data_IF_679855738076
#
_entry.id   IF_679855738076
#
_cell.length_a   1.000
_cell.length_b   1.000
_cell.length_c   1.000
_cell.angle_alpha   90.00
_cell.angle_beta   90.00
_cell.angle_gamma   90.00
#
_symmetry.space_group_name_H-M   'P 1'
#
loop_
_entity.id
_entity.type
_entity.pdbx_description
1 polymer ?
#
# COMPACT_ATOMS: atom_id res chain seq x y z
N UNK A 1 -21.30 13.20 -21.47
CA UNK A 1 -19.86 13.58 -20.81
C UNK A 1 -19.73 12.53 -19.40
N UNK A 2 -19.55 11.31 -19.46
CA UNK A 2 -19.61 10.28 -18.93
C UNK A 2 -18.36 9.29 -18.57
N UNK A 3 -17.68 9.50 -19.87
CA UNK A 3 -16.80 8.54 -20.17
C UNK A 3 -15.35 9.03 -19.43
N UNK A 4 -15.21 10.08 -18.89
CA UNK A 4 -13.47 10.99 -18.03
C UNK A 4 -13.94 10.35 -16.48
N UNK A 5 -14.87 10.11 -16.21
CA UNK A 5 -15.00 9.77 -14.78
C UNK A 5 -14.92 7.83 -14.44
N UNK A 6 -15.18 7.69 -15.36
CA UNK A 6 -14.67 5.84 -15.55
C UNK A 6 -13.13 5.86 -15.74
N UNK A 7 -12.81 6.50 -16.59
CA UNK A 7 -10.83 6.29 -16.91
C UNK A 7 -10.31 6.69 -15.62
N UNK A 8 -10.65 7.76 -14.52
CA UNK A 8 -10.32 8.16 -14.03
C UNK A 8 -10.80 7.19 -12.42
N UNK A 9 -11.57 7.02 -12.58
CA UNK A 9 -12.06 5.73 -11.18
C UNK A 9 -11.29 4.69 -11.74
N UNK A 10 -11.08 3.99 -12.78
CA UNK A 10 -10.14 2.74 -13.14
C UNK A 10 -8.61 3.40 -13.13
N UNK A 11 -8.21 4.39 -13.21
CA UNK A 11 -6.67 5.08 -13.10
C UNK A 11 -6.32 4.88 -11.36
N UNK A 12 -7.40 5.45 -10.61
CA UNK A 12 -7.30 5.73 -9.01
C UNK A 12 -7.30 4.24 -8.21
N UNK A 13 -7.95 3.50 -8.82
CA UNK A 13 -8.35 2.00 -8.68
C UNK A 13 -6.57 0.83 -8.70
N UNK A 14 -6.44 1.28 -10.15
CA UNK A 14 -5.04 0.61 -10.41
C UNK A 14 -3.91 1.30 -9.78
N UNK A 15 -3.97 2.51 -9.40
CA UNK A 15 -2.93 3.10 -8.09
C UNK A 15 -3.39 2.62 -7.19
N UNK A 16 -4.31 2.86 -6.00
CA UNK A 16 -4.51 1.54 -4.98
C UNK A 16 -3.97 0.21 -4.94
N UNK A 17 -4.66 -0.37 -5.88
CA UNK A 17 -4.37 -1.75 -6.38
C UNK A 17 -2.22 -1.78 -6.26
N UNK A 18 -1.73 -1.03 -6.63
CA UNK A 18 -0.17 -1.19 -7.05
C UNK A 18 0.24 -1.03 -5.87
N UNK A 19 -0.27 -0.16 -4.42
CA UNK A 19 -0.04 0.56 -3.56
C UNK A 19 0.29 -0.59 -2.53
N UNK A 20 -1.17 -1.46 -2.40
CA UNK A 20 -1.76 -2.20 -1.50
C UNK A 20 -0.48 -3.43 -1.42
N UNK A 21 -0.69 -3.93 -3.61
CA UNK A 21 0.32 -5.00 -3.52
C UNK A 21 2.09 -4.29 -3.02
N UNK A 22 2.71 -3.40 -3.14
CA UNK A 22 3.74 -2.78 -2.62
C UNK A 22 4.02 -3.25 -1.01
N UNK A 23 2.91 -2.57 -0.62
CA UNK A 23 2.83 -2.62 0.80
C UNK A 23 3.10 -4.50 1.43
N UNK A 24 1.84 -5.16 0.75
CA UNK A 24 2.33 -6.30 1.08
C UNK A 24 3.62 -7.27 0.45
N UNK A 25 4.16 -6.72 -0.41
CA UNK A 25 5.60 -7.50 -0.97
C UNK A 25 6.77 -7.26 0.05
N UNK A 26 6.96 -5.63 0.68
CA UNK A 26 7.57 -5.24 1.46
C UNK A 26 7.77 -6.08 2.70
N UNK A 27 6.21 -6.07 3.23
CA UNK A 27 6.20 -6.99 4.49
C UNK A 27 6.29 -8.19 4.05
N UNK A 28 5.97 -9.39 3.05
CA UNK A 28 6.89 -10.32 2.98
C UNK A 28 8.15 -10.70 2.86
N UNK A 29 8.90 -9.26 2.56
CA UNK A 29 10.65 -9.47 2.51
C UNK A 29 11.18 -8.87 3.90
N UNK A 30 10.38 -8.65 4.89
CA UNK A 30 10.59 -8.21 6.15
C UNK A 30 11.17 -7.10 6.15
N UNK A 31 10.92 -5.96 5.24
CA UNK A 31 11.37 -4.82 5.06
C UNK A 31 9.81 -2.98 5.11
N UNK A 32 9.86 -2.26 5.99
CA UNK A 32 9.32 -1.47 6.01
C UNK A 32 8.68 -0.52 5.12
N UNK A 33 7.76 -0.63 4.15
CA UNK A 33 7.21 0.31 3.73
C UNK A 33 6.31 1.73 3.85
N UNK A 34 7.30 3.03 3.67
CA UNK A 34 6.86 4.47 4.02
C UNK A 34 6.67 5.14 2.80
N UNK A 35 5.86 4.87 2.11
CA UNK A 35 5.39 5.59 1.20
C UNK A 35 4.83 7.14 1.42
N UNK A 36 5.31 8.07 0.58
CA UNK A 36 4.73 9.72 0.92
C UNK A 36 3.38 9.78 0.74
N UNK A 37 2.94 10.13 2.07
CA UNK A 37 1.32 10.06 2.32
C UNK A 37 0.92 12.10 1.66
N UNK A 38 1.36 12.12 0.40
CA UNK A 38 0.61 13.22 -0.46
C UNK A 38 -0.94 14.11 -0.09
N UNK A 39 -1.88 12.43 0.54
CA UNK A 39 -2.75 12.80 0.58
C UNK A 39 -3.26 12.26 1.74
N UNK A 40 -3.18 12.63 3.02
CA UNK A 40 -3.55 11.78 3.93
C UNK A 40 -5.37 11.76 4.09
N UNK A 41 -5.71 12.84 3.35
CA UNK A 41 -7.25 12.90 3.68
C UNK A 41 -8.08 11.29 2.95
N UNK A 42 -7.38 10.93 2.11
CA UNK A 42 -7.85 9.31 1.48
C UNK A 42 -7.40 8.72 2.14
N UNK A 43 -6.60 8.31 3.15
CA UNK A 43 -6.00 7.39 4.02
C UNK A 43 -6.91 6.95 4.73
N UNK A 44 -7.64 5.16 4.32
CA UNK A 44 -8.21 4.68 4.30
C UNK A 44 -7.67 3.30 5.40
N UNK A 45 -8.23 2.78 6.27
CA UNK A 45 -7.22 2.22 7.29
C UNK A 45 -8.48 1.07 6.93
N UNK A 46 -8.16 -0.22 7.10
CA UNK A 46 -8.86 -1.36 7.71
C UNK A 46 -8.39 -1.95 8.95
N UNK A 47 -9.13 -2.89 9.47
CA UNK A 47 -9.28 -3.63 10.40
C UNK A 47 -9.45 -5.11 10.78
N UNK A 48 -8.46 -6.20 11.09
CA UNK A 48 -8.47 -7.28 10.86
C UNK A 48 -9.22 -8.20 11.72
N UNK A 49 -9.99 -7.54 13.04
CA UNK A 49 -10.38 -8.17 14.00
C UNK A 49 -11.86 -7.15 13.74
N UNK A 50 -12.95 -7.96 13.09
CA UNK A 50 -14.50 -7.55 12.90
C UNK A 50 -15.04 -6.50 14.86
N UNK A 51 -14.70 -7.23 15.82
CA UNK A 51 -15.07 -6.68 17.22
C UNK A 51 -14.37 -5.73 17.27
N UNK A 52 -13.20 -5.48 16.97
CA UNK A 52 -12.34 -4.30 17.29
C UNK A 52 -12.77 -2.82 17.02
N UNK A 53 -13.18 -2.34 18.22
CA UNK A 53 -13.99 -0.23 18.24
C UNK A 53 -12.51 0.36 18.39
N UNK A 54 -12.53 1.47 17.37
CA UNK A 54 -10.88 2.43 17.91
C UNK A 54 -11.73 4.04 17.61
N UNK A 55 -13.35 3.82 18.42
CA UNK A 55 -13.48 5.02 18.99
C UNK A 55 -13.75 6.08 17.39
N UNK A 56 -12.41 7.25 17.90
CA UNK A 56 -12.81 8.32 16.63
C UNK A 56 -12.05 8.17 14.86
N UNK A 57 -11.21 6.86 15.66
CA UNK A 57 -10.86 5.88 14.02
C UNK A 57 -11.56 5.46 12.98
N UNK A 58 -12.96 4.87 13.85
CA UNK A 58 -13.94 4.03 13.10
C UNK A 58 -14.39 4.95 11.96
N UNK A 59 -14.67 6.13 12.00
CA UNK A 59 -15.09 6.66 10.56
C UNK A 59 -14.31 6.55 9.52
N UNK A 60 -12.76 6.08 9.52
CA UNK A 60 -11.79 6.59 8.70
C UNK A 60 -11.37 4.64 8.15
N UNK A 61 -12.52 3.78 9.06
CA UNK A 61 -12.18 2.45 8.36
C UNK A 61 -12.80 2.30 7.38
N UNK A 62 -12.47 1.29 6.13
CA UNK A 62 -13.39 1.51 4.99
C UNK A 62 -14.04 0.09 5.46
N UNK A 63 -12.90 -0.95 5.57
CA UNK A 63 -13.74 -2.18 5.35
C UNK A 63 -12.76 -3.48 6.37
N UNK A 64 -12.61 -4.47 6.37
CA UNK A 64 -12.33 -5.53 7.07
C UNK A 64 -10.94 -6.33 6.42
N UNK A 65 -9.93 -6.60 6.65
CA UNK A 65 -8.94 -7.48 6.04
C UNK A 65 -9.32 -8.93 5.75
N UNK A 66 -9.70 -9.42 5.05
CA UNK A 66 -10.07 -10.76 4.97
C UNK A 66 -8.11 -11.73 5.00
N UNK A 67 -8.43 -12.09 6.50
CA UNK A 67 -7.52 -12.84 6.79
C UNK A 67 -7.18 -14.45 6.11
N UNK A 68 -8.23 -14.91 5.99
CA UNK A 68 -8.83 -16.31 5.28
C UNK A 68 -8.15 -16.52 4.35
N UNK A 69 -8.01 -15.34 2.94
CA UNK A 69 -7.75 -14.95 1.27
C UNK A 69 -5.78 -15.25 2.30
N UNK A 70 -5.30 -14.62 3.05
CA UNK A 70 -4.16 -14.39 3.36
C UNK A 70 -3.56 -15.80 3.48
N UNK A 71 -4.21 -16.40 4.53
CA UNK A 71 -4.00 -17.73 4.90
C UNK A 71 -3.80 -18.89 4.12
N UNK A 72 -4.99 -19.10 3.40
CA UNK A 72 -4.81 -19.86 2.08
C UNK A 72 -4.25 -19.75 0.73
N UNK A 73 -3.59 -18.51 0.65
CA UNK A 73 -2.30 -18.33 0.00
C UNK A 73 -1.24 -17.74 0.61
N UNK A 74 -0.89 -18.40 1.85
CA UNK A 74 0.35 -18.25 2.85
C UNK A 74 1.34 -18.72 2.06
N UNK A 75 1.40 -19.91 1.77
CA UNK A 75 2.59 -20.78 1.20
C UNK A 75 3.00 -20.30 -0.35
N UNK A 76 2.06 -19.93 -1.08
CA UNK A 76 2.28 -19.26 -2.19
C UNK A 76 3.48 -18.17 -2.22
N UNK A 77 2.29 -17.28 -1.39
CA UNK A 77 3.34 -15.62 -0.75
C UNK A 77 4.35 -16.07 -0.30
N UNK A 78 4.57 -17.20 0.32
CA UNK A 78 6.33 -17.41 1.09
C UNK A 78 7.12 -17.43 -0.15
N UNK A 79 6.56 -18.98 -0.88
CA UNK A 79 7.43 -18.95 -1.92
C UNK A 79 7.91 -17.25 -3.23
N UNK A 80 6.88 -16.77 -3.44
CA UNK A 80 7.07 -15.38 -4.14
C UNK A 80 8.38 -14.55 -3.32
N UNK A 81 8.37 -14.74 -2.61
CA UNK A 81 8.89 -14.12 -1.63
C UNK A 81 10.46 -14.63 -1.35
N UNK A 82 10.62 -15.99 -1.22
CA UNK A 82 11.84 -16.83 -1.60
C UNK A 82 12.34 -16.39 -2.80
N UNK A 83 11.74 -16.77 -4.13
CA UNK A 83 12.28 -16.24 -5.41
C UNK A 83 12.34 -14.67 -5.78
N UNK A 84 12.13 -13.95 -4.96
CA UNK A 84 12.18 -12.37 -4.81
C UNK A 84 13.42 -12.38 -4.29
N UNK A 85 13.76 -12.63 -2.85
CA UNK A 85 15.43 -13.14 -2.19
C UNK A 85 16.23 -13.59 -2.78
N UNK A 86 16.21 -14.65 -4.07
CA UNK A 86 17.13 -15.26 -4.58
C UNK A 86 17.35 -13.99 -5.91
N UNK A 87 16.82 -13.32 -6.24
CA UNK A 87 16.34 -12.25 -7.29
C UNK A 87 16.53 -12.84 -8.76
N UNK A 88 15.48 -14.07 -8.84
CA UNK A 88 14.84 -14.79 -9.69
C UNK A 88 13.81 -14.18 -10.66
N UNK A 89 13.14 -12.87 -10.07
CA UNK A 89 12.28 -12.51 -11.19
C UNK A 89 12.31 -11.26 -10.60
N UNK A 90 12.16 -10.24 -11.75
CA UNK A 90 12.02 -8.93 -12.07
C UNK A 90 10.76 -8.17 -10.81
N UNK A 91 11.33 -7.36 -9.54
CA UNK A 91 9.96 -6.90 -8.99
C UNK A 91 8.85 -6.28 -10.01
N UNK A 92 9.05 -5.73 -10.65
CA UNK A 92 8.28 -4.95 -12.09
C UNK A 92 7.37 -5.91 -12.68
N UNK A 93 7.86 -7.08 -12.65
CA UNK A 93 7.25 -8.18 -13.79
C UNK A 93 6.17 -8.92 -12.92
N UNK A 94 6.59 -8.81 -11.40
CA UNK A 94 6.11 -9.44 -10.46
C UNK A 94 4.73 -8.83 -9.91
N UNK A 95 4.42 -7.47 -10.09
CA UNK A 95 3.46 -6.36 -9.53
C UNK A 95 3.03 -6.29 -10.53
N UNK A 96 3.09 -6.52 -12.42
CA UNK A 96 1.96 -6.38 -13.17
C UNK A 96 1.41 -7.81 -13.23
N UNK A 97 1.97 -8.99 -12.60
CA UNK A 97 1.28 -10.30 -12.89
C UNK A 97 0.52 -10.19 -11.95
N UNK A 98 0.65 -9.64 -10.40
CA UNK A 98 0.21 -9.48 -9.49
C UNK A 98 -1.27 -8.31 -9.56
N UNK A 99 -1.03 -7.69 -10.05
CA UNK A 99 -2.64 -6.83 -10.83
C UNK A 99 -2.81 -7.02 -11.56
N UNK A 100 -2.72 -7.60 -12.69
CA UNK A 100 -3.40 -8.56 -13.46
C UNK A 100 -3.56 -7.41 -14.57
N UNK A 101 -3.07 -6.40 -14.57
CA UNK A 101 -3.82 -5.48 -15.70
C UNK A 101 -4.84 -4.76 -15.07
N UNK A 102 -5.64 -5.00 -14.21
CA UNK A 102 -6.91 -4.08 -13.76
C UNK A 102 -7.22 -4.92 -12.53
N UNK A 103 -7.25 -6.34 -12.88
CA UNK A 103 -8.00 -7.51 -12.03
C UNK A 103 -6.61 -7.78 -11.22
N UNK A 104 -6.82 -8.02 -9.72
CA UNK A 104 -5.81 -9.03 -9.47
C UNK A 104 -5.71 -10.33 -9.41
N UNK A 105 -5.02 -10.89 -9.80
CA UNK A 105 -4.62 -12.54 -9.39
C UNK A 105 -5.71 -12.97 -8.40
N UNK A 106 -5.37 -14.55 -7.89
CA UNK A 106 -5.68 -14.81 -6.31
C UNK A 106 -4.90 -14.45 -5.46
N UNK A 107 -3.70 -14.73 -6.01
CA UNK A 107 -2.13 -14.14 -5.24
C UNK A 107 -1.88 -12.67 -4.99
N UNK A 108 -2.45 -12.25 -5.96
CA UNK A 108 -2.48 -10.73 -6.21
C UNK A 108 -3.57 -9.99 -5.08
N UNK A 109 -4.54 -10.95 -4.78
CA UNK A 109 -5.54 -10.38 -3.96
C UNK A 109 -5.43 -10.82 -2.30
N UNK A 110 -4.81 -12.18 -2.21
CA UNK A 110 -4.00 -12.32 -0.87
C UNK A 110 -2.87 -11.14 -0.56
N UNK A 111 -2.26 -11.00 -1.25
CA UNK A 111 -0.96 -9.92 -1.79
C UNK A 111 -1.51 -8.26 -1.09
N UNK A 112 -3.15 -8.49 -1.71
CA UNK A 112 -3.53 -6.85 -1.41
C UNK A 112 -3.94 -6.52 0.16
N UNK A 113 -4.27 -7.67 0.76
CA UNK A 113 -4.82 -8.25 1.91
C UNK A 113 -4.09 -8.05 2.91
N UNK A 114 -2.63 -8.78 2.84
CA UNK A 114 -1.87 -8.49 3.13
C UNK A 114 -0.81 -7.01 3.49
N UNK A 115 -1.36 -6.51 2.53
CA UNK A 115 -0.54 -5.04 2.46
C UNK A 115 -1.78 -4.15 2.95
N UNK A 116 -3.24 -4.41 2.95
CA UNK A 116 -3.88 -3.12 3.54
C UNK A 116 -3.66 -3.82 5.17
N UNK A 117 -3.09 -4.81 5.56
CA UNK A 117 -2.78 -4.96 6.93
C UNK A 117 -1.67 -4.41 7.57
N UNK A 118 -0.53 -4.25 6.59
CA UNK A 118 0.57 -3.00 7.22
C UNK A 118 0.41 -1.87 6.79
N UNK A 119 -0.02 -1.75 5.36
CA UNK A 119 -0.53 -0.04 5.91
C UNK A 119 -1.18 0.57 6.80
N UNK A 120 -2.17 -0.05 7.03
CA UNK A 120 -3.37 0.35 8.54
C UNK A 120 -2.15 1.01 9.40
N UNK A 121 -1.40 -0.65 9.82
CA UNK A 121 0.01 -0.25 10.55
C UNK A 121 0.71 0.64 10.67
N UNK A 122 1.12 0.76 9.61
CA UNK A 122 1.92 2.28 9.11
C UNK A 122 1.54 3.52 9.30
N UNK A 123 -0.21 3.89 9.18
CA UNK A 123 -0.95 5.13 9.11
C UNK A 123 -1.10 4.94 10.38
N UNK A 124 -1.31 4.09 11.37
CA UNK A 124 -1.68 4.10 12.91
C UNK A 124 -0.46 4.51 13.52
N UNK A 125 0.90 3.69 12.76
CA UNK A 125 2.40 4.60 13.87
C UNK A 125 2.76 6.44 13.17
N UNK A 126 1.86 6.79 11.69
CA UNK A 126 1.93 7.97 11.23
C UNK A 126 1.48 8.82 12.02
N UNK A 127 -0.24 8.20 12.36
CA UNK A 127 -0.52 9.26 13.54
C UNK A 127 -0.45 8.95 14.99
N UNK A 128 0.23 8.34 15.49
CA UNK A 128 0.63 8.69 16.75
C UNK A 128 1.82 8.70 17.11
N UNK A 129 3.06 8.55 15.94
CA UNK A 129 4.24 9.42 15.92
C UNK A 129 4.72 10.62 15.37
N UNK A 130 4.63 12.26 16.07
CA UNK A 130 4.49 13.33 15.38
C UNK A 130 6.43 13.16 14.98
N UNK A 131 7.12 12.56 15.42
CA UNK A 131 8.71 12.74 14.90
C UNK A 131 9.17 11.90 13.42
N UNK A 132 7.57 10.55 13.49
CA UNK A 132 8.21 10.12 12.03
C UNK A 132 6.77 10.84 10.99
N UNK A 133 5.80 11.58 11.27
CA UNK A 133 5.09 12.66 10.84
C UNK A 133 6.63 13.87 9.63
N UNK A 134 7.02 14.52 10.80
CA UNK A 134 8.00 15.38 10.85
C UNK A 134 9.52 14.78 9.96
N UNK A 135 9.51 13.44 10.30
CA UNK A 135 10.73 12.91 9.38
C UNK A 135 10.36 12.58 8.20
N UNK A 136 9.05 12.10 7.38
CA UNK A 136 8.87 12.22 6.39
C UNK A 136 8.26 13.30 5.50
N UNK A 137 8.10 14.35 6.20
CA UNK A 137 8.13 15.80 5.84
C UNK A 137 9.12 16.60 5.62
N UNK A 138 10.27 16.29 6.71
CA UNK A 138 11.78 16.33 6.59
C UNK A 138 12.34 16.43 5.30
N UNK A 139 11.98 15.23 4.63
CA UNK A 139 12.87 14.52 3.83
C UNK A 139 12.36 15.78 1.99
N UNK A 140 11.01 16.17 2.11
CA UNK A 140 10.25 16.72 1.24
C UNK A 140 10.98 18.55 1.41
N UNK A 141 11.99 18.72 2.07
CA UNK A 141 12.56 19.96 2.20
C UNK A 141 13.86 20.28 1.51
N UNK A 142 14.15 18.93 1.21
CA UNK A 142 15.31 18.66 0.53
C UNK A 142 15.41 18.23 -1.02
N UNK A 143 14.03 19.14 -1.83
CA UNK A 143 14.80 18.98 -3.01
C UNK A 143 15.27 20.30 -3.39
N UNK A 144 16.05 20.43 -3.91
CA UNK A 144 17.16 21.52 -3.78
C UNK A 144 16.67 22.59 -4.66
N UNK A 145 16.41 23.38 -3.91
CA UNK A 145 16.27 25.27 -4.49
C UNK A 145 17.62 25.28 -5.48
N UNK A 146 16.83 24.91 -6.54
CA UNK A 146 17.47 25.57 -7.99
C UNK A 146 17.10 27.29 -7.97
N UNK A 147 18.64 27.73 -7.21
CA UNK A 147 18.58 29.40 -7.50
C UNK A 147 18.29 29.97 -8.56
N UNK A 148 18.14 30.80 -9.03
CA UNK A 148 17.93 31.93 -10.35
C UNK A 148 19.25 31.77 -11.55
N UNK A 149 18.34 32.15 -12.84
CA UNK A 149 19.06 32.40 -13.51
C UNK A 149 18.51 33.23 -14.77
N UNK A 150 18.15 34.41 -14.25
CA UNK A 150 17.67 35.40 -14.84
C UNK A 150 18.63 36.23 -15.70
N UNK A 151 19.28 35.88 -17.17
CA UNK A 151 19.71 36.93 -17.74
C UNK A 151 19.90 36.15 -19.18
#
# INVERSE_FOLDING_TARGET
MAIGRCEQAAALDSVHITSEIAFGIFRLLGFQFSPRLADVGSASLYRADPAAFYDRLDPLIKSRVNLGLINDHWDELLRVAGSLRINAVRPAELFRYFAGGGTPTPIGRALMELGKLDRSTYLASYFDDELLRRRVNTQLNRQPFAVAGDR
#
